data_IF_189497361263
#
_entry.id   IF_189497361263
#
_cell.length_a   1.000
_cell.length_b   1.000
_cell.length_c   1.000
_cell.angle_alpha   90.00
_cell.angle_beta   90.00
_cell.angle_gamma   90.00
#
_symmetry.space_group_name_H-M   'P 1'
#
loop_
_entity.id
_entity.type
_entity.pdbx_description
1 polymer ?
#
# COMPACT_ATOMS: atom_id res chain seq x y z
N UNK A 1 6.95 2.58 8.34
CA UNK A 1 6.59 1.72 7.35
C UNK A 1 5.40 2.63 6.77
N UNK A 2 5.29 2.30 5.08
CA UNK A 2 3.90 2.73 4.38
C UNK A 2 3.41 1.78 3.69
N UNK A 3 2.20 1.27 3.31
CA UNK A 3 1.74 0.62 1.96
C UNK A 3 0.40 1.41 1.38
N UNK A 4 0.49 0.75 0.35
CA UNK A 4 -0.95 1.32 -0.67
C UNK A 4 -1.74 0.63 0.02
N UNK A 5 -3.30 1.93 0.40
CA UNK A 5 -4.76 1.39 0.81
C UNK A 5 -5.72 1.82 -0.77
N UNK A 6 -6.27 0.76 -1.06
CA UNK A 6 -7.45 0.93 -1.57
C UNK A 6 -9.13 0.80 -1.19
N UNK A 7 -9.98 1.73 -1.13
CA UNK A 7 -11.10 1.60 -0.39
C UNK A 7 -10.95 0.93 0.91
N UNK A 8 -11.27 -0.06 1.42
CA UNK A 8 -10.91 -0.71 2.70
C UNK A 8 -10.10 -1.83 2.83
N UNK A 9 -9.20 -1.82 1.74
CA UNK A 9 -7.58 -3.19 2.12
C UNK A 9 -6.23 -2.30 1.03
N UNK A 10 -5.06 -3.22 1.71
CA UNK A 10 -3.83 -2.91 1.22
C UNK A 10 -3.32 -3.38 -0.25
N UNK A 11 -2.53 -3.10 -0.80
CA UNK A 11 -2.27 -3.55 -1.45
C UNK A 11 -1.06 -4.85 -1.01
N UNK A 12 -0.80 -6.13 -1.93
CA UNK A 12 -0.29 -7.41 -1.91
C UNK A 12 1.01 -7.41 -2.59
N UNK A 13 1.74 -8.27 -1.90
CA UNK A 13 2.75 -7.74 -3.18
C UNK A 13 2.87 -8.40 -4.62
N UNK A 14 1.79 -9.38 -4.42
CA UNK A 14 1.14 -9.95 -5.69
C UNK A 14 0.07 -9.22 -6.72
N UNK A 15 0.31 -8.05 -6.02
CA UNK A 15 -0.75 -6.79 -6.62
C UNK A 15 -2.47 -7.17 -6.49
N UNK A 16 -2.71 -7.97 -5.38
CA UNK A 16 -3.94 -7.98 -5.14
C UNK A 16 -4.32 -6.63 -3.69
N UNK A 17 -6.04 -6.84 -3.54
CA UNK A 17 -6.07 -6.51 -2.80
C UNK A 17 -6.74 -7.47 -1.71
N UNK A 18 -5.73 -7.35 -0.42
CA UNK A 18 -6.50 -7.88 1.24
C UNK A 18 -6.73 -6.63 2.44
N UNK A 19 -7.49 -7.50 2.95
CA UNK A 19 -7.48 -6.47 4.56
C UNK A 19 -6.94 -7.11 5.37
N UNK A 20 -5.86 -8.01 5.44
CA UNK A 20 -5.03 -8.40 6.52
C UNK A 20 -3.75 -7.47 6.39
N UNK A 21 -3.56 -6.74 7.23
CA UNK A 21 -2.51 -5.93 7.47
C UNK A 21 -1.13 -6.59 7.43
N UNK A 22 -0.75 -7.58 7.67
CA UNK A 22 0.48 -8.33 7.91
C UNK A 22 0.77 -8.90 6.10
N UNK A 23 -0.04 -8.99 5.35
CA UNK A 23 0.41 -9.51 4.11
C UNK A 23 0.20 -8.33 3.12
N UNK A 24 0.26 -6.81 3.70
CA UNK A 24 0.43 -6.11 2.66
C UNK A 24 1.81 -5.64 2.05
N UNK A 25 1.89 -5.06 1.14
CA UNK A 25 3.19 -4.60 0.34
C UNK A 25 3.61 -3.33 1.12
N UNK A 26 4.54 -3.83 2.00
CA UNK A 26 5.37 -2.97 2.82
C UNK A 26 6.57 -2.03 1.68
N UNK A 27 6.71 -0.61 2.27
CA UNK A 27 7.33 0.24 1.17
C UNK A 27 8.51 0.82 3.16
N UNK A 28 9.15 0.95 2.25
CA UNK A 28 10.23 1.94 3.50
C UNK A 28 10.40 3.50 3.43
N UNK A 29 9.94 4.01 1.92
CA UNK A 29 10.03 5.26 1.53
C UNK A 29 8.54 5.78 1.15
N UNK A 30 8.09 6.83 2.24
CA UNK A 30 7.04 7.46 1.31
C UNK A 30 6.64 8.03 0.14
N UNK A 31 7.74 8.18 -0.24
CA UNK A 31 7.82 8.92 -1.53
C UNK A 31 7.84 7.90 -2.85
N UNK A 32 8.47 6.60 -2.75
CA UNK A 32 7.87 5.03 -3.39
C UNK A 32 6.78 4.56 -3.26
N UNK A 33 6.44 4.56 -2.37
CA UNK A 33 5.11 4.65 -2.08
C UNK A 33 3.44 5.41 -2.68
N UNK A 34 3.73 6.58 -3.10
CA UNK A 34 2.75 7.69 -3.32
C UNK A 34 3.42 7.92 -4.78
N UNK A 35 4.54 7.20 -5.25
CA UNK A 35 4.97 7.21 -6.73
C UNK A 35 3.98 6.11 -7.50
N UNK A 36 3.45 4.95 -6.81
CA UNK A 36 2.72 4.14 -7.33
C UNK A 36 1.19 3.97 -6.84
N UNK A 37 1.06 4.52 -5.99
CA UNK A 37 0.06 4.79 -5.51
C UNK A 37 -0.57 5.82 -6.27
N UNK A 38 -0.25 6.89 -6.74
CA UNK A 38 -0.49 7.59 -7.97
C UNK A 38 -1.28 7.49 -9.46
N UNK A 39 -0.36 6.03 -10.11
CA UNK A 39 -0.03 5.31 -10.50
C UNK A 39 -1.59 4.60 -10.90
N UNK A 40 -1.77 3.67 -9.89
CA UNK A 40 -2.83 2.80 -9.85
C UNK A 40 -3.94 3.40 -8.41
N UNK A 41 -4.01 4.89 -8.48
CA UNK A 41 -5.24 5.01 -7.77
C UNK A 41 -4.98 4.99 -6.52
N UNK A 42 -4.63 4.41 -5.64
CA UNK A 42 -4.39 4.28 -4.40
C UNK A 42 -4.38 5.40 -3.36
N UNK A 43 -4.35 5.00 -2.01
CA UNK A 43 -3.70 5.83 -1.20
C UNK A 43 -2.41 5.67 -0.10
N UNK A 44 -1.28 6.51 0.13
CA UNK A 44 -0.92 5.90 1.06
C UNK A 44 -0.75 5.98 2.55
N UNK A 45 -0.41 4.84 2.90
CA UNK A 45 -1.01 4.77 4.71
C UNK A 45 0.64 4.89 5.22
N UNK A 46 0.75 5.17 6.29
CA UNK A 46 1.74 4.98 7.32
C UNK A 46 1.49 3.53 8.39
N UNK A 47 2.28 2.77 8.48
CA UNK A 47 1.93 1.21 9.01
C UNK A 47 2.63 1.14 10.30
N UNK A 48 2.63 1.29 11.43
CA UNK A 48 3.24 0.97 12.53
C UNK A 48 1.97 0.19 13.49
#
# INVERSE_FOLDING_TARGET
MYAIKFFHGYLTADGKRTRDKSGCLVYHSEKEAQKLADKIGGRVKKIG
#
